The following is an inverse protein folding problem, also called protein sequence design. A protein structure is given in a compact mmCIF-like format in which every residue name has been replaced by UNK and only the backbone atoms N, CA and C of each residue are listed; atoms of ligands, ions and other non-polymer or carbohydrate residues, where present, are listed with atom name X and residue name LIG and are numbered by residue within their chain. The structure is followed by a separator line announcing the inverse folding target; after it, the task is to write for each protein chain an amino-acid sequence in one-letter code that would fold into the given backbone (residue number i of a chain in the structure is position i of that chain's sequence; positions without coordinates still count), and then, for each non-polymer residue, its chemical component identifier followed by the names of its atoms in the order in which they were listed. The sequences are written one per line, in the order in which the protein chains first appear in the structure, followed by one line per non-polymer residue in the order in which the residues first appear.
data_IF_084212923891
#
_entry.id   IF_084212923891
#
_cell.length_a   1.000
_cell.length_b   1.000
_cell.length_c   1.000
_cell.angle_alpha   90.00
_cell.angle_beta   90.00
_cell.angle_gamma   90.00
#
_symmetry.space_group_name_H-M   'P 1'
#
loop_
_entity.id
_entity.type
_entity.pdbx_description
1 polymer ?
#
# COMPACT_ATOMS: atom_id res chain seq x y z
N UNK A 1 21.26 5.86 16.43
CA UNK A 1 21.63 7.00 16.21
C UNK A 1 22.91 6.99 15.66
N UNK A 2 22.91 7.34 14.20
CA UNK A 2 23.55 7.24 13.55
C UNK A 2 23.27 7.85 11.99
N UNK A 3 24.14 8.90 12.20
CA UNK A 3 24.55 10.07 11.58
C UNK A 3 25.60 9.28 10.63
N UNK A 4 25.61 9.57 9.02
CA UNK A 4 26.85 9.32 8.51
C UNK A 4 27.05 9.88 6.80
N UNK A 5 27.06 11.41 6.62
CA UNK A 5 28.03 11.71 5.92
C UNK A 5 28.70 10.81 4.58
N UNK A 6 28.05 11.72 3.48
CA UNK A 6 28.29 11.51 2.11
C UNK A 6 29.77 11.53 1.83
N UNK A 7 30.51 11.05 1.56
CA UNK A 7 31.63 11.60 0.60
C UNK A 7 31.34 10.61 -0.82
N UNK A 8 32.05 11.73 -1.74
CA UNK A 8 31.85 11.07 -3.22
C UNK A 8 33.27 10.40 -3.41
N UNK A 9 32.84 9.32 -4.17
CA UNK A 9 34.17 8.82 -5.12
C UNK A 9 33.17 8.31 -6.64
N UNK A 10 33.60 9.17 -7.73
CA UNK A 10 33.10 8.70 -8.69
C UNK A 10 34.18 7.44 -9.39
N UNK A 11 33.35 6.68 -9.87
CA UNK A 11 33.24 5.83 -11.27
C UNK A 11 32.23 4.89 -11.84
N UNK A 12 31.73 5.63 -12.62
CA UNK A 12 30.86 4.84 -13.44
C UNK A 12 30.28 3.42 -13.45
N UNK A 13 30.06 2.92 -13.43
CA UNK A 13 28.79 1.96 -15.18
C UNK A 13 27.75 2.41 -15.34
N UNK A 14 27.64 2.50 -16.55
CA UNK A 14 26.64 3.01 -17.58
C UNK A 14 25.47 2.82 -17.32
N UNK A 15 24.68 3.26 -16.80
CA UNK A 15 23.10 3.10 -16.79
C UNK A 15 22.55 4.19 -17.91
N UNK A 16 21.72 3.42 -18.66
CA UNK A 16 21.23 4.49 -20.09
C UNK A 16 19.99 4.60 -20.21
N UNK A 17 19.09 5.49 -19.16
CA UNK A 17 17.89 5.90 -19.89
C UNK A 17 17.66 6.93 -20.96
N UNK A 18 16.63 6.52 -22.22
CA UNK A 18 16.34 7.07 -23.23
C UNK A 18 16.32 8.67 -22.46
N UNK A 19 16.87 9.94 -23.59
CA UNK A 19 16.68 10.92 -23.33
C UNK A 19 15.43 11.56 -23.26
N UNK A 20 15.07 12.00 -22.13
CA UNK A 20 13.73 13.06 -22.37
C UNK A 20 14.21 14.45 -22.47
N UNK A 21 13.39 14.71 -23.22
CA UNK A 21 13.22 16.15 -24.05
C UNK A 21 12.90 17.04 -23.31
N UNK A 22 14.48 17.90 -23.01
CA UNK A 22 13.80 19.87 -22.49
C UNK A 22 12.69 20.06 -22.58
N UNK A 23 12.09 20.37 -21.18
CA UNK A 23 11.02 21.76 -21.63
C UNK A 23 11.86 22.96 -21.11
N UNK A 24 11.50 24.20 -21.64
CA UNK A 24 11.86 25.54 -21.40
C UNK A 24 10.69 25.95 -20.05
N UNK A 25 11.94 26.63 -19.17
CA UNK A 25 11.01 27.50 -18.45
C UNK A 25 11.01 28.81 -18.50
N UNK A 26 9.56 29.09 -17.98
CA UNK A 26 9.21 30.24 -18.04
C UNK A 26 8.27 30.66 -16.57
N UNK A 27 8.29 31.92 -16.23
CA UNK A 27 8.67 32.51 -14.97
C UNK A 27 7.46 32.61 -13.55
N UNK A 28 7.67 32.45 -12.57
CA UNK A 28 7.01 33.05 -11.10
C UNK A 28 6.13 33.93 -11.23
N UNK A 29 5.23 34.16 -11.43
CA UNK A 29 4.24 35.64 -10.64
C UNK A 29 3.12 35.26 -9.24
N UNK A 30 3.11 35.82 -8.16
CA UNK A 30 2.66 35.88 -6.76
C UNK A 30 1.40 35.49 -7.08
N UNK A 31 0.85 35.17 -5.74
CA UNK A 31 -0.04 35.41 -4.63
C UNK A 31 -1.68 35.77 -5.32
N UNK A 32 -2.85 35.46 -4.56
CA UNK A 32 -3.96 35.82 -4.02
C UNK A 32 -4.30 35.03 -3.09
N UNK A 33 -4.71 35.82 -2.07
CA UNK A 33 -5.63 35.52 -0.63
C UNK A 33 -6.54 35.86 -0.93
N UNK A 34 -7.99 35.49 -0.53
CA UNK A 34 -8.95 36.14 -0.14
C UNK A 34 -9.85 35.76 1.84
N UNK A 35 -10.14 36.41 1.95
CA UNK A 35 -10.27 36.31 3.34
C UNK A 35 -12.20 36.58 3.16
N UNK A 36 -12.69 36.61 4.52
CA UNK A 36 -14.44 36.93 4.59
C UNK A 36 -15.60 36.19 4.04
N UNK A 37 -16.25 35.94 4.98
CA UNK A 37 -16.69 35.59 6.28
C UNK A 37 -17.61 34.78 6.84
N UNK A 38 -17.72 34.95 8.14
CA UNK A 38 -18.58 34.20 9.00
C UNK A 38 -19.49 35.30 9.64
N UNK A 39 -21.06 34.77 9.43
CA UNK A 39 -22.20 35.73 10.53
C UNK A 39 -23.05 34.94 11.04
N UNK A 40 -23.58 35.24 12.46
CA UNK A 40 -23.55 34.34 13.32
C UNK A 40 -24.68 34.69 13.70
N UNK A 41 -25.96 33.25 14.47
CA UNK A 41 -26.38 33.04 15.79
C UNK A 41 -28.40 33.51 15.35
N UNK A 42 -29.24 33.21 16.06
CA UNK A 42 -28.85 32.14 17.67
C UNK A 42 -30.15 30.95 17.40
N UNK A 43 -29.98 30.25 18.43
CA UNK A 43 -31.22 29.38 18.85
C UNK A 43 -32.27 29.40 19.50
N UNK A 44 -33.03 28.76 19.23
CA UNK A 44 -34.51 29.08 20.34
C UNK A 44 -34.59 27.57 21.16
N UNK A 45 -34.57 27.68 22.23
CA UNK A 45 -35.19 26.23 22.86
C UNK A 45 -36.23 25.61 23.23
N UNK A 46 -37.01 24.58 23.55
CA UNK A 46 -38.04 24.30 24.81
C UNK A 46 -38.59 22.89 24.65
N UNK A 47 -37.98 22.74 25.56
CA UNK A 47 -38.41 22.14 26.83
C UNK A 47 -39.87 21.17 26.90
N UNK A 48 -40.21 19.86 27.09
CA UNK A 48 -41.15 18.55 28.15
C UNK A 48 -41.20 17.65 27.47
N UNK A 49 -40.35 16.45 28.46
CA UNK A 49 -40.88 15.54 29.72
C UNK A 49 -42.73 15.37 29.25
N UNK A 50 -42.85 13.63 29.62
CA UNK A 50 -41.82 13.28 30.41
C UNK A 50 -42.85 11.22 30.16
N UNK A 51 -42.23 10.02 30.15
CA UNK A 51 -42.58 9.20 30.85
C UNK A 51 -43.68 8.26 29.87
N UNK A 52 -43.06 6.64 30.54
CA UNK A 52 -44.11 5.51 30.75
C UNK A 52 -44.36 4.42 29.38
N UNK A 53 -43.83 3.49 30.27
CA UNK A 53 -44.47 2.67 29.73
C UNK A 53 -44.95 1.40 30.46
N UNK A 54 -46.59 0.79 30.25
CA UNK A 54 -45.99 -0.79 30.84
C UNK A 54 -46.75 -2.01 29.71
N UNK A 55 -46.27 -2.98 29.42
CA UNK A 55 -46.51 -4.55 28.46
C UNK A 55 -47.75 -4.81 28.50
N UNK A 56 -48.00 -5.59 27.43
CA UNK A 56 -48.75 -7.14 27.80
C UNK A 56 -48.58 -7.36 26.33
N UNK A 57 -48.32 -8.92 26.31
CA UNK A 57 -48.53 -10.04 25.02
C UNK A 57 -49.99 -10.00 25.21
N UNK A 58 -50.28 -10.70 23.93
CA UNK A 58 -50.86 -12.55 23.70
C UNK A 58 -50.73 -13.19 22.80
N UNK A 59 -51.16 -14.62 22.46
CA UNK A 59 -50.30 -15.40 21.28
C UNK A 59 -51.58 -15.32 20.28
N UNK A 60 -51.01 -16.23 18.85
CA UNK A 60 -51.90 -17.02 18.79
C UNK A 60 -53.06 -16.51 17.01
N UNK A 61 -53.31 -16.23 15.65
CA UNK A 61 -52.61 -17.66 14.94
C UNK A 61 -52.35 -16.81 13.42
N UNK A 62 -51.99 -17.52 12.80
CA UNK A 62 -52.29 -18.52 12.26
C UNK A 62 -52.62 -17.68 10.53
N UNK A 63 -52.33 -18.12 9.47
CA UNK A 63 -52.52 -17.41 7.93
C UNK A 63 -51.40 -17.55 7.32
N UNK A 64 -51.23 -18.53 6.45
CA UNK A 64 -50.10 -18.69 5.34
C UNK A 64 -49.91 -17.41 4.12
N UNK A 65 -48.48 -17.32 4.36
CA UNK A 65 -48.36 -16.74 2.94
C UNK A 65 -46.79 -16.83 2.26
N UNK A 66 -46.92 -18.10 2.25
CA UNK A 66 -45.37 -18.41 1.08
C UNK A 66 -45.79 -18.07 -0.06
N UNK A 67 -45.46 -17.00 -0.59
CA UNK A 67 -44.71 -16.63 -2.01
C UNK A 67 -44.08 -15.32 -1.93
N UNK A 68 -42.98 -15.44 -2.73
CA UNK A 68 -42.13 -14.72 -3.68
C UNK A 68 -40.45 -14.67 -2.94
N UNK A 69 -39.85 -15.52 -2.69
CA UNK A 69 -38.39 -15.27 -2.89
C UNK A 69 -37.97 -15.99 -3.90
N UNK A 70 -37.87 -15.64 -5.31
CA UNK A 70 -36.98 -16.46 -5.99
C UNK A 70 -37.56 -15.12 -7.23
N UNK A 71 -37.01 -13.94 -7.08
CA UNK A 71 -37.25 -12.96 -8.09
C UNK A 71 -35.88 -12.24 -8.42
N UNK A 72 -35.65 -11.76 -7.18
CA UNK A 72 -34.42 -10.59 -6.94
C UNK A 72 -33.30 -10.81 -7.41
N UNK A 73 -32.60 -11.84 -8.01
CA UNK A 73 -30.92 -12.60 -7.87
C UNK A 73 -30.95 -12.29 -10.38
N UNK A 74 -31.89 -12.54 -10.53
CA UNK A 74 -31.71 -12.17 -12.28
C UNK A 74 -31.93 -10.99 -12.54
N UNK A 75 -33.23 -10.07 -12.28
CA UNK A 75 -33.11 -8.88 -12.45
C UNK A 75 -31.81 -7.81 -12.37
N UNK A 76 -31.41 -7.80 -11.29
CA UNK A 76 -29.69 -7.48 -10.65
C UNK A 76 -28.71 -7.40 -11.88
N UNK A 77 -28.84 -8.74 -12.40
CA UNK A 77 -27.86 -9.53 -13.60
C UNK A 77 -28.03 -8.74 -14.46
N UNK A 78 -29.22 -8.79 -15.51
CA UNK A 78 -29.55 -8.12 -16.72
C UNK A 78 -29.69 -6.57 -16.69
N UNK A 79 -29.85 -6.60 -15.73
CA UNK A 79 -29.69 -4.67 -15.14
C UNK A 79 -27.44 -4.19 -15.48
N UNK A 80 -26.73 -5.09 -15.12
CA UNK A 80 -25.75 -4.87 -14.32
C UNK A 80 -24.86 -5.21 -16.51
N UNK A 81 -25.46 -6.17 -16.78
CA UNK A 81 -24.81 -6.43 -18.28
C UNK A 81 -25.66 -5.26 -19.63
N UNK A 82 -26.47 -4.86 -18.96
CA UNK A 82 -27.07 -3.38 -20.34
C UNK A 82 -26.17 -2.45 -19.80
N UNK A 83 -25.88 -2.16 -18.29
CA UNK A 83 -25.36 -1.24 -18.13
C UNK A 83 -23.69 -1.14 -18.20
N UNK A 84 -23.22 -2.46 -18.40
CA UNK A 84 -21.78 -2.43 -18.70
C UNK A 84 -21.80 -2.17 -20.34
N UNK A 85 -22.69 -2.81 -21.22
CA UNK A 85 -22.68 -2.37 -22.51
C UNK A 85 -22.69 -0.89 -22.69
N UNK A 86 -23.48 -0.52 -22.37
CA UNK A 86 -23.80 0.81 -22.09
C UNK A 86 -22.59 1.77 -21.85
N UNK A 87 -21.91 1.64 -21.16
CA UNK A 87 -20.29 2.14 -20.59
C UNK A 87 -19.34 1.91 -21.35
N UNK A 88 -19.62 0.77 -22.27
CA UNK A 88 -18.67 0.56 -23.58
C UNK A 88 -19.42 1.31 -24.62
N UNK A 89 -20.38 1.45 -24.76
CA UNK A 89 -20.63 2.50 -25.83
C UNK A 89 -20.67 3.92 -25.52
N UNK A 90 -20.19 4.34 -24.45
CA UNK A 90 -19.76 5.48 -23.43
C UNK A 90 -18.38 5.88 -23.83
N UNK A 91 -17.62 5.14 -24.02
CA UNK A 91 -16.40 4.93 -23.91
C UNK A 91 -15.61 5.29 -25.47
N UNK A 92 -16.52 5.01 -26.41
CA UNK A 92 -16.50 5.55 -28.09
C UNK A 92 -17.29 7.13 -28.56
N UNK A 93 -17.83 7.60 -27.34
CA UNK A 93 -18.28 8.70 -27.85
C UNK A 93 -17.14 9.78 -27.13
N UNK A 94 -16.49 10.65 -27.79
CA UNK A 94 -15.59 11.46 -27.16
C UNK A 94 -16.57 12.79 -26.81
N UNK A 95 -17.83 12.99 -26.78
CA UNK A 95 -18.02 13.99 -26.25
C UNK A 95 -18.63 13.79 -25.20
N UNK A 96 -18.53 12.78 -24.28
CA UNK A 96 -19.39 12.26 -23.14
C UNK A 96 -17.76 12.24 -22.20
N UNK A 97 -16.73 12.58 -22.90
CA UNK A 97 -15.34 12.90 -22.04
C UNK A 97 -15.42 14.34 -21.80
N UNK A 98 -16.28 14.74 -21.17
CA UNK A 98 -16.94 15.74 -20.46
C UNK A 98 -16.65 15.99 -19.04
N UNK A 99 -15.67 16.45 -18.51
CA UNK A 99 -15.46 16.98 -16.92
C UNK A 99 -15.39 18.60 -16.92
N UNK A 100 -15.46 18.66 -15.56
CA UNK A 100 -15.42 20.30 -15.03
C UNK A 100 -14.67 21.01 -15.80
N UNK A 101 -14.88 22.32 -15.69
CA UNK A 101 -14.46 23.58 -16.53
C UNK A 101 -13.88 23.58 -17.53
N UNK A 102 -14.63 21.90 -18.63
CA UNK A 102 -14.34 22.38 -19.89
C UNK A 102 -13.07 21.32 -20.04
N UNK A 103 -12.41 20.61 -18.95
CA UNK A 103 -11.36 19.81 -19.41
C UNK A 103 -11.58 18.35 -19.39
N UNK A 104 -10.98 17.20 -19.85
CA UNK A 104 -11.82 16.00 -20.15
C UNK A 104 -11.75 15.01 -19.03
N UNK A 105 -12.60 14.58 -18.35
CA UNK A 105 -12.99 14.10 -17.55
C UNK A 105 -11.73 12.51 -16.95
N UNK A 106 -11.36 11.89 -18.24
CA UNK A 106 -10.26 10.93 -18.59
C UNK A 106 -8.52 11.68 -18.93
N UNK A 107 -8.19 11.42 -18.35
CA UNK A 107 -6.73 11.79 -18.78
C UNK A 107 -6.15 11.04 -19.87
N UNK A 108 -5.12 11.56 -21.25
CA UNK A 108 -4.63 10.96 -21.91
C UNK A 108 -3.51 10.39 -21.85
N UNK A 109 -3.04 10.51 -20.50
CA UNK A 109 -1.96 10.12 -20.02
C UNK A 109 -1.96 8.67 -20.25
N UNK A 110 -0.81 7.63 -20.64
CA UNK A 110 -0.65 5.93 -20.55
C UNK A 110 0.21 5.65 -19.55
N UNK A 111 0.74 6.77 -18.41
CA UNK A 111 1.60 6.30 -17.61
C UNK A 111 1.55 7.07 -16.24
N UNK A 112 1.87 6.29 -15.35
CA UNK A 112 1.72 7.28 -13.99
C UNK A 112 2.84 8.08 -13.99
N UNK A 113 4.07 7.62 -14.51
CA UNK A 113 5.12 8.38 -14.66
C UNK A 113 5.02 9.96 -14.68
N UNK A 114 4.36 10.02 -16.00
CA UNK A 114 3.63 11.40 -17.20
C UNK A 114 2.79 12.43 -16.67
N UNK A 115 1.89 11.26 -15.30
CA UNK A 115 0.98 12.69 -15.32
C UNK A 115 1.43 13.53 -14.21
N UNK A 116 0.85 14.78 -14.61
CA UNK A 116 1.46 15.97 -13.24
C UNK A 116 0.24 16.66 -12.90
N UNK A 117 0.22 18.11 -12.48
CA UNK A 117 -0.58 18.54 -11.58
C UNK A 117 -1.72 18.80 -12.55
N UNK A 118 -1.53 19.39 -13.64
CA UNK A 118 -2.26 19.82 -14.76
C UNK A 118 -3.43 18.40 -15.07
N UNK A 119 -3.15 17.06 -14.68
CA UNK A 119 -4.03 16.32 -15.13
C UNK A 119 -4.94 15.85 -13.22
N UNK A 120 -4.54 16.86 -12.20
CA UNK A 120 -5.69 16.13 -11.17
C UNK A 120 -6.92 16.39 -11.37
N UNK A 121 -7.78 15.68 -10.61
CA UNK A 121 -9.37 15.41 -10.75
C UNK A 121 -9.52 15.28 -12.15
N UNK A 122 -8.78 14.41 -13.16
CA UNK A 122 -9.13 13.66 -13.66
C UNK A 122 -8.77 12.43 -13.37
N UNK A 123 -9.60 11.01 -14.32
CA UNK A 123 -9.41 10.12 -14.24
C UNK A 123 -8.19 9.00 -15.08
N UNK A 124 -7.43 8.78 -14.61
CA UNK A 124 -6.55 7.26 -14.98
C UNK A 124 -6.90 6.31 -15.53
N UNK A 125 -7.26 5.96 -16.82
CA UNK A 125 -7.76 4.81 -16.96
C UNK A 125 -6.81 3.61 -16.88
N UNK A 126 -6.61 2.06 -16.02
CA UNK A 126 -6.16 1.11 -16.44
C UNK A 126 -6.65 0.02 -17.26
N UNK A 127 -5.62 -0.89 -18.04
CA UNK A 127 -6.07 -2.07 -18.19
C UNK A 127 -6.19 -3.02 -17.07
N UNK A 128 -6.86 -3.98 -17.05
CA UNK A 128 -6.79 -4.64 -16.41
C UNK A 128 -5.70 -6.07 -16.27
N UNK A 129 -5.42 -6.28 -17.39
CA UNK A 129 -4.12 -7.00 -17.50
C UNK A 129 -2.84 -6.45 -16.88
N UNK A 130 -2.48 -5.07 -17.44
CA UNK A 130 -1.53 -4.36 -16.89
C UNK A 130 -1.49 -4.15 -15.14
N UNK A 131 -3.12 -3.95 -14.89
CA UNK A 131 -2.88 -3.98 -13.16
C UNK A 131 -2.72 -5.21 -12.32
N UNK A 132 -3.04 -6.30 -13.32
CA UNK A 132 -2.82 -7.56 -12.83
C UNK A 132 -1.07 -7.82 -12.91
N UNK A 133 -0.86 -7.21 -13.91
CA UNK A 133 1.13 -7.72 -13.84
C UNK A 133 1.54 -6.60 -13.07
N UNK A 134 0.76 -5.21 -12.69
CA UNK A 134 1.77 -4.24 -12.33
C UNK A 134 1.22 -4.70 -10.62
N UNK A 135 0.51 -5.31 -9.65
CA UNK A 135 0.14 -5.52 -8.56
C UNK A 135 -0.36 -6.81 -8.33
N UNK A 136 0.26 -8.67 -8.73
CA UNK A 136 0.01 -9.38 -8.55
C UNK A 136 -0.06 -9.90 -7.20
N UNK A 137 -0.24 -9.31 -5.78
CA UNK A 137 -0.13 -9.23 -4.72
C UNK A 137 -1.71 -9.80 -4.51
N UNK A 138 -2.32 -8.63 -5.33
CA UNK A 138 -4.00 -8.26 -5.14
C UNK A 138 -4.03 -6.71 -4.77
N UNK A 139 -4.74 -6.42 -5.14
CA UNK A 139 -5.72 -4.85 -5.01
C UNK A 139 -6.29 -5.16 -3.90
N UNK A 140 -6.08 -3.33 -3.50
CA UNK A 140 -6.58 -2.74 -2.06
C UNK A 140 -8.12 -3.19 -2.38
N UNK A 141 -8.47 -3.45 -1.18
CA UNK A 141 -10.15 -3.42 -0.78
C UNK A 141 -10.78 -1.96 -1.69
N UNK A 142 -10.82 -1.00 -1.59
CA UNK A 142 -10.61 -0.07 -1.67
C UNK A 142 -11.33 0.48 -2.74
N UNK A 143 -9.69 -0.06 -4.08
CA UNK A 143 -9.68 0.11 -5.31
C UNK A 143 -11.04 -1.41 -6.19
N UNK A 144 -10.79 -2.47 -5.09
CA UNK A 144 -11.72 -3.57 -5.62
C UNK A 144 -13.18 -2.71 -5.65
N UNK A 145 -13.59 -2.13 -4.96
CA UNK A 145 -15.19 -1.87 -4.87
C UNK A 145 -15.37 -0.50 -5.41
N UNK A 146 -14.34 0.53 -5.46
CA UNK A 146 -14.12 1.83 -6.30
C UNK A 146 -14.46 0.77 -8.20
N UNK A 147 -14.04 -0.13 -8.52
CA UNK A 147 -14.21 -0.48 -9.87
C UNK A 147 -15.22 -1.48 -9.88
N UNK A 148 -15.72 -1.72 -9.33
CA UNK A 148 -17.53 -2.98 -8.94
C UNK A 148 -17.77 -1.58 -8.82
N UNK A 149 -18.58 -0.61 -8.23
CA UNK A 149 -19.44 0.73 -8.21
C UNK A 149 -19.55 1.41 -8.98
N UNK A 150 -18.04 1.84 -9.91
CA UNK A 150 -18.49 2.18 -11.50
C UNK A 150 -17.90 1.84 -12.67
N UNK A 151 -18.13 0.67 -12.26
CA UNK A 151 -18.03 -0.85 -13.30
C UNK A 151 -16.42 -0.17 -14.61
N UNK A 152 -15.52 0.50 -13.99
CA UNK A 152 -14.72 0.92 -14.63
C UNK A 152 -13.56 0.72 -13.99
N UNK A 153 -12.19 0.57 -14.73
CA UNK A 153 -11.12 -0.02 -14.01
C UNK A 153 -10.36 1.65 -13.89
N UNK A 154 -11.19 2.54 -13.38
CA UNK A 154 -10.61 4.20 -13.90
C UNK A 154 -9.96 4.46 -12.17
N UNK A 155 -9.33 5.67 -11.73
CA UNK A 155 -9.03 5.95 -10.51
C UNK A 155 -8.71 7.41 -10.48
N UNK A 156 -9.33 8.43 -10.13
CA UNK A 156 -9.21 9.94 -9.94
C UNK A 156 -7.33 10.06 -9.37
N UNK A 157 -7.13 11.08 -10.75
CA UNK A 157 -5.63 11.78 -10.01
C UNK A 157 -5.57 12.21 -8.98
N UNK A 158 -5.22 12.28 -7.98
CA UNK A 158 -5.52 13.13 -6.77
C UNK A 158 -4.34 13.94 -5.95
N UNK A 159 -4.35 15.10 -5.90
CA UNK A 159 -3.15 15.43 -5.55
C UNK A 159 -1.84 15.42 -4.78
N UNK A 160 -2.91 14.27 -3.18
CA UNK A 160 -1.93 13.61 -2.92
C UNK A 160 -1.31 12.70 -3.15
N UNK A 161 -1.55 11.85 -4.26
CA UNK A 161 -0.55 11.21 -5.13
C UNK A 161 0.44 11.59 -5.58
N UNK A 162 0.64 12.64 -6.25
CA UNK A 162 1.45 13.25 -7.16
C UNK A 162 2.16 13.81 -6.30
N UNK A 163 2.62 14.51 -5.55
CA UNK A 163 2.81 15.00 -3.90
C UNK A 163 3.51 13.75 -3.45
N UNK A 164 2.70 12.58 -2.78
CA UNK A 164 3.87 11.57 -2.67
C UNK A 164 4.71 10.87 -3.90
N UNK A 165 5.01 10.75 -4.90
CA UNK A 165 4.99 10.40 -5.86
C UNK A 165 6.22 11.17 -6.43
N UNK A 166 5.91 12.74 -6.55
CA UNK A 166 6.87 13.51 -6.99
C UNK A 166 8.05 13.75 -5.42
N UNK A 167 7.61 13.50 -4.25
CA UNK A 167 8.97 13.25 -3.02
C UNK A 167 9.81 12.26 -3.19
N UNK A 168 9.27 11.02 -4.08
CA UNK A 168 10.17 9.57 -3.83
C UNK A 168 10.64 10.36 -5.04
N UNK A 169 10.33 10.67 -6.28
CA UNK A 169 11.21 10.76 -7.38
C UNK A 169 12.36 11.73 -6.98
N UNK A 170 11.78 12.79 -6.41
CA UNK A 170 12.97 13.67 -5.84
C UNK A 170 14.28 13.56 -4.59
N UNK A 171 13.79 11.94 -4.38
CA UNK A 171 14.89 11.00 -3.07
C UNK A 171 15.63 10.27 -4.17
N UNK A 172 15.16 9.80 -5.28
CA UNK A 172 16.51 9.48 -6.31
C UNK A 172 16.86 10.19 -7.22
N UNK A 173 16.31 11.08 -7.66
CA UNK A 173 16.78 12.13 -8.43
C UNK A 173 16.23 13.88 -8.34
N UNK A 174 17.22 14.13 -7.37
CA UNK A 174 17.44 15.93 -6.85
C UNK A 174 17.69 16.54 -7.72
N UNK A 175 16.59 17.58 -7.77
CA UNK A 175 16.86 18.49 -8.82
C UNK A 175 18.00 19.14 -8.40
N UNK A 176 18.90 19.54 -10.18
CA UNK A 176 20.15 19.96 -10.13
C UNK A 176 19.95 22.15 -9.36
N UNK A 177 19.04 22.14 -9.45
CA UNK A 177 18.31 23.78 -8.81
C UNK A 177 18.30 24.45 -7.48
N UNK A 178 18.33 23.17 -6.19
CA UNK A 178 18.24 23.81 -4.93
C UNK A 178 19.73 24.80 -4.43
N UNK A 179 19.96 25.63 -5.04
CA UNK A 179 21.13 26.35 -4.88
C UNK A 179 21.02 27.09 -3.79
N UNK A 180 19.15 27.49 -3.09
CA UNK A 180 18.88 27.92 -2.39
C UNK A 180 18.81 27.10 -1.08
N UNK A 181 19.72 27.20 0.24
CA UNK A 181 19.09 25.97 0.88
C UNK A 181 17.72 25.51 1.67
N UNK A 182 17.14 26.34 1.17
CA UNK A 182 15.51 25.81 1.21
C UNK A 182 14.79 24.99 0.20
N UNK A 183 15.44 23.79 -0.32
CA UNK A 183 14.73 22.84 -0.77
C UNK A 183 13.27 22.22 0.01
N UNK A 184 12.31 22.00 -0.50
CA UNK A 184 11.23 21.31 0.07
C UNK A 184 12.52 19.74 0.69
N UNK A 185 12.06 19.61 1.99
CA UNK A 185 12.10 18.66 2.49
C UNK A 185 11.51 17.15 2.05
N UNK A 186 12.68 16.64 1.33
CA UNK A 186 12.43 14.93 1.45
C UNK A 186 12.32 14.40 2.18
N UNK A 187 11.16 13.42 2.22
CA UNK A 187 10.83 12.59 3.66
C UNK A 187 11.65 10.88 2.66
N UNK A 188 11.96 10.70 3.38
CA UNK A 188 11.79 9.18 2.96
C UNK A 188 11.46 8.32 4.13
N UNK A 189 10.46 8.41 4.59
CA UNK A 189 9.40 7.84 5.86
C UNK A 189 8.24 8.10 5.54
N UNK A 190 7.35 7.54 4.94
CA UNK A 190 6.00 8.68 5.03
C UNK A 190 4.39 7.27 5.61
N UNK A 191 3.63 7.89 6.44
CA UNK A 191 2.74 7.52 6.71
C UNK A 191 1.81 7.86 6.12
N UNK A 192 0.70 7.39 5.64
CA UNK A 192 -0.63 8.46 5.08
C UNK A 192 -1.81 7.73 6.00
N UNK A 193 -1.66 9.11 6.73
CA UNK A 193 -3.25 9.05 7.55
C UNK A 193 -4.26 9.58 7.01
N UNK A 194 -5.72 9.55 7.92
CA UNK A 194 -6.57 10.30 7.55
C UNK A 194 -8.00 9.48 7.34
N UNK A 195 -9.10 10.23 7.28
CA UNK A 195 -10.50 9.45 8.03
C UNK A 195 -10.43 8.16 7.15
N UNK A 196 -11.20 7.61 7.68
CA UNK A 196 -11.84 6.26 6.60
C UNK A 196 -12.17 5.70 5.41
N UNK A 197 -12.16 5.35 4.54
CA UNK A 197 -12.33 5.53 3.34
C UNK A 197 -11.96 6.88 2.24
N UNK A 198 -11.58 7.36 2.52
CA UNK A 198 -10.25 8.50 1.97
C UNK A 198 -9.50 8.48 0.89
N UNK A 199 -9.59 7.50 0.35
CA UNK A 199 -8.90 6.99 -0.40
C UNK A 199 -6.70 6.57 -0.41
N UNK A 200 -6.44 5.96 1.03
CA UNK A 200 -5.35 5.85 1.12
C UNK A 200 -4.39 4.76 0.52
N UNK A 201 -5.50 3.61 0.76
CA UNK A 201 -5.21 2.02 0.54
C UNK A 201 -4.67 2.39 -1.71
N UNK A 202 -5.87 3.19 -2.31
CA UNK A 202 -5.81 3.18 -3.19
C UNK A 202 -3.88 4.56 -4.18
N UNK A 203 -4.06 5.25 -3.03
CA UNK A 203 -2.68 5.95 -3.14
C UNK A 203 -1.71 5.68 -3.00
N UNK A 204 -1.52 4.52 -2.40
CA UNK A 204 -0.20 3.77 -1.64
C UNK A 204 -0.49 2.81 -3.08
N UNK A 205 -1.14 2.02 -3.44
CA UNK A 205 -1.30 1.21 -4.93
C UNK A 205 -0.97 1.89 -6.20
N UNK A 206 -1.43 2.82 -6.14
CA UNK A 206 -0.82 3.55 -7.36
C UNK A 206 0.56 3.85 -7.17
N UNK A 207 1.12 4.60 -6.31
CA UNK A 207 2.46 5.05 -5.82
C UNK A 207 3.35 3.74 -6.31
N UNK A 208 2.96 2.24 -5.42
CA UNK A 208 3.58 1.00 -6.41
C UNK A 208 3.69 0.72 -7.49
N UNK A 209 2.46 1.20 -8.49
CA UNK A 209 2.18 1.21 -10.02
C UNK A 209 3.27 1.95 -10.38
N UNK A 210 3.33 3.09 -9.94
CA UNK A 210 4.08 3.95 -10.33
C UNK A 210 5.75 3.54 -10.50
N UNK A 211 6.00 3.32 -9.27
CA UNK A 211 7.41 2.85 -8.80
C UNK A 211 8.06 1.44 -9.24
N UNK A 212 6.85 0.57 -9.97
CA UNK A 212 7.12 -0.61 -10.44
C UNK A 212 7.51 -0.20 -12.09
N UNK A 213 6.42 0.93 -12.44
CA UNK A 213 7.09 1.54 -14.17
C UNK A 213 8.91 1.96 -13.77
N UNK A 214 8.95 2.47 -13.15
CA UNK A 214 10.02 3.43 -13.02
C UNK A 214 11.50 2.12 -12.70
N UNK A 215 10.90 1.23 -12.17
CA UNK A 215 11.63 -0.56 -11.94
C UNK A 215 12.51 -0.24 -10.76
N UNK A 216 11.80 0.47 -9.51
CA UNK A 216 11.94 0.31 -8.26
C UNK A 216 11.80 -1.12 -8.27
N UNK A 217 12.79 -1.67 -6.37
CA UNK A 217 12.61 -2.84 -6.39
C UNK A 217 11.55 -2.70 -4.84
N UNK A 218 10.15 -3.93 -5.13
CA UNK A 218 9.48 -3.05 -4.62
C UNK A 218 8.65 -4.37 -3.56
N UNK A 219 8.60 -4.37 -2.11
CA UNK A 219 8.20 -4.52 -1.01
C UNK A 219 6.80 -4.15 -0.91
N UNK A 220 5.60 -5.20 -1.60
CA UNK A 220 4.01 -4.46 -1.40
C UNK A 220 3.25 -5.08 -0.56
N UNK A 221 2.70 -4.69 0.59
CA UNK A 221 1.60 -5.65 1.26
C UNK A 221 0.10 -5.15 0.99
N UNK A 222 -0.35 -5.13 0.59
CA UNK A 222 -1.60 -4.60 0.26
C UNK A 222 -2.43 -5.00 1.57
N UNK A 223 -2.23 -6.17 2.46
CA UNK A 223 -2.90 -6.40 3.49
C UNK A 223 -2.65 -6.45 5.15
N UNK A 224 -1.93 -5.34 5.26
CA UNK A 224 -0.94 -5.66 6.69
C UNK A 224 -1.51 -5.97 8.08
N UNK A 225 -3.04 -5.99 7.87
CA UNK A 225 -3.90 -6.70 8.84
C UNK A 225 -3.76 -8.09 9.27
N UNK A 226 -3.57 -8.59 7.74
CA UNK A 226 -3.22 -10.52 8.16
C UNK A 226 -1.99 -10.46 9.26
N UNK A 227 -1.43 -9.64 8.90
CA UNK A 227 0.09 -10.15 9.80
C UNK A 227 -0.09 -9.91 11.82
N UNK A 228 -1.16 -8.95 11.70
CA UNK A 228 -1.59 -9.17 13.18
C UNK A 228 -2.84 -9.98 13.50
N UNK A 229 -3.23 -10.40 12.86
CA UNK A 229 -4.97 -10.95 13.08
C UNK A 229 -4.46 -12.42 12.10
N UNK A 230 -3.79 -12.75 11.62
CA UNK A 230 -4.16 -14.12 11.11
C UNK A 230 -3.14 -15.67 11.26
N UNK A 231 -3.94 -16.39 11.29
CA UNK A 231 -3.15 -17.85 11.30
C UNK A 231 -2.29 -17.98 12.58
N UNK A 232 -1.31 -18.81 12.20
CA UNK A 232 -0.57 -19.33 13.34
C UNK A 232 0.35 -17.79 13.92
N UNK A 233 0.25 -17.71 15.36
CA UNK A 233 1.82 -17.17 15.94
C UNK A 233 2.28 -17.66 17.10
N UNK A 234 3.47 -17.64 17.50
CA UNK A 234 4.18 -18.33 18.35
C UNK A 234 5.08 -17.51 19.24
N UNK A 235 5.48 -17.49 20.39
CA UNK A 235 6.88 -16.92 21.07
C UNK A 235 7.79 -17.75 20.93
N UNK A 236 8.71 -16.72 20.36
CA UNK A 236 10.13 -17.46 20.21
C UNK A 236 10.78 -17.29 21.55
N UNK A 237 11.19 -18.49 21.95
CA UNK A 237 11.36 -18.60 23.27
C UNK A 237 13.25 -17.62 23.41
N UNK A 238 14.03 -17.84 21.93
CA UNK A 238 15.87 -17.51 22.07
C UNK A 238 15.48 -15.49 21.84
N UNK A 239 14.28 -14.93 21.08
CA UNK A 239 13.77 -13.59 21.26
C UNK A 239 12.91 -12.82 22.25
N UNK A 240 12.40 -13.68 22.82
CA UNK A 240 11.38 -13.35 23.71
C UNK A 240 9.77 -12.86 22.87
N UNK A 241 10.26 -12.89 21.21
CA UNK A 241 9.55 -11.79 20.63
C UNK A 241 8.01 -13.06 19.88
N UNK A 242 7.05 -12.42 19.25
CA UNK A 242 6.16 -13.70 18.81
C UNK A 242 6.24 -13.29 17.10
N UNK A 243 6.13 -14.87 16.82
CA UNK A 243 6.53 -14.88 15.29
C UNK A 243 5.64 -15.52 14.86
N UNK A 244 5.41 -14.74 13.23
CA UNK A 244 3.61 -15.32 12.67
C UNK A 244 4.64 -15.90 10.97
N UNK A 245 5.09 -16.92 11.12
CA UNK A 245 5.51 -17.87 10.16
C UNK A 245 5.09 -17.75 8.67
N UNK A 246 3.72 -18.29 9.29
CA UNK A 246 2.72 -18.43 7.70
C UNK A 246 2.37 -17.21 6.99
N UNK A 247 2.70 -15.64 7.74
CA UNK A 247 2.57 -14.73 7.46
C UNK A 247 3.98 -14.41 6.59
N UNK A 248 5.19 -14.19 6.85
CA UNK A 248 5.91 -14.19 6.88
C UNK A 248 6.38 -14.96 5.37
N UNK A 249 6.05 -16.20 5.16
CA UNK A 249 6.05 -17.12 4.02
C UNK A 249 5.13 -16.38 3.39
N UNK A 250 3.60 -15.98 3.22
CA UNK A 250 3.25 -15.10 2.21
C UNK A 250 3.59 -14.14 1.44
N UNK A 251 4.23 -13.12 3.12
CA UNK A 251 4.82 -12.19 2.40
C UNK A 251 5.90 -12.11 1.67
N UNK A 252 6.76 -13.42 1.54
CA UNK A 252 7.52 -13.92 0.70
C UNK A 252 7.23 -14.46 -0.82
N UNK A 253 6.52 -14.99 -0.40
CA UNK A 253 5.90 -15.06 -2.49
C UNK A 253 5.20 -13.77 -2.58
N UNK A 254 4.64 -13.17 -2.15
CA UNK A 254 3.74 -11.91 -2.54
C UNK A 254 4.98 -11.12 -3.17
N UNK A 255 6.09 -11.05 -2.49
CA UNK A 255 7.38 -10.45 -2.75
C UNK A 255 8.35 -10.86 -4.19
N UNK A 256 7.98 -12.28 -4.27
CA UNK A 256 8.90 -12.87 -5.72
C UNK A 256 7.98 -12.41 -7.03
N UNK A 257 6.48 -12.65 -6.53
CA UNK A 257 5.48 -12.19 -8.10
C UNK A 257 5.62 -11.30 -9.18
N UNK A 258 6.20 -9.80 -8.73
CA UNK A 258 6.76 -9.11 -9.36
C UNK A 258 8.19 -8.90 -9.52
N UNK A 259 8.55 -9.00 -8.09
CA UNK A 259 10.09 -8.86 -8.18
C UNK A 259 11.15 -9.94 -8.73
N UNK A 260 10.52 -11.12 -9.45
CA UNK A 260 11.53 -12.48 -9.42
C UNK A 260 12.86 -11.71 -10.23
N UNK A 261 12.28 -10.88 -11.59
CA UNK A 261 13.58 -10.73 -12.72
C UNK A 261 14.50 -10.35 -11.72
N UNK A 262 14.70 -9.04 -11.07
CA UNK A 262 15.52 -8.00 -10.09
C UNK A 262 15.95 -8.75 -9.03
N UNK A 263 15.56 -9.85 -8.19
CA UNK A 263 15.84 -10.98 -7.54
C UNK A 263 16.88 -11.71 -7.73
N UNK A 264 16.58 -12.33 -8.94
CA UNK A 264 17.86 -13.08 -10.02
C UNK A 264 19.29 -12.36 -10.28
N UNK A 265 19.04 -11.19 -10.37
CA UNK A 265 20.27 -10.78 -10.41
C UNK A 265 20.79 -9.83 -9.01
N UNK A 266 20.38 -10.14 -8.13
CA UNK A 266 20.96 -9.22 -7.11
C UNK A 266 21.75 -10.48 -6.07
N UNK A 267 22.70 -10.06 -5.32
CA UNK A 267 23.77 -11.16 -4.55
C UNK A 267 23.20 -11.14 -3.26
N UNK A 268 23.43 -11.96 -2.75
CA UNK A 268 23.44 -12.08 -0.73
C UNK A 268 24.78 -11.37 -0.46
N UNK A 269 24.37 -10.40 0.26
CA UNK A 269 26.12 -9.86 1.55
C UNK A 269 26.05 -10.09 2.29
N UNK A 270 24.62 -11.18 2.83
CA UNK A 270 25.10 -11.25 4.56
C UNK A 270 24.50 -13.31 3.92
N UNK A 271 25.91 -13.83 4.12
CA UNK A 271 25.97 -15.25 4.99
C UNK A 271 25.69 -16.26 5.81
N UNK A 272 25.70 -15.16 6.95
CA UNK A 272 25.02 -15.73 8.30
C UNK A 272 23.94 -16.84 8.23
N UNK A 273 24.02 -17.68 8.85
CA UNK A 273 22.97 -18.61 8.62
C UNK A 273 21.91 -18.11 8.99
N UNK A 274 20.66 -18.93 8.58
CA UNK A 274 19.28 -18.37 8.74
C UNK A 274 18.88 -18.98 9.90
N UNK A 275 18.36 -18.42 11.11
CA UNK A 275 18.11 -18.86 12.18
C UNK A 275 16.74 -19.53 12.30
N UNK A 276 16.51 -20.86 12.47
CA UNK A 276 15.30 -21.73 12.28
C UNK A 276 14.23 -21.18 13.40
N UNK A 277 13.03 -21.18 13.63
CA UNK A 277 11.93 -20.84 14.33
C UNK A 277 10.46 -21.79 14.49
N UNK A 278 9.96 -21.88 15.02
CA UNK A 278 8.59 -22.49 14.80
C UNK A 278 8.25 -22.87 13.24
N UNK A 279 7.46 -24.18 12.88
CA UNK A 279 6.70 -24.17 11.08
C UNK A 279 4.90 -24.59 12.19
N UNK A 280 4.82 -23.86 10.69
CA UNK A 280 3.21 -23.71 10.99
C UNK A 280 2.74 -25.36 11.28
N UNK A 281 2.22 -25.96 12.25
CA UNK A 281 1.27 -27.10 12.53
C UNK A 281 2.50 -28.29 12.76
N UNK A 282 3.88 -27.97 12.20
CA UNK A 282 5.23 -28.81 13.00
C UNK A 282 5.96 -28.90 14.17
N UNK A 283 5.42 -27.61 14.65
CA UNK A 283 6.14 -27.31 15.85
C UNK A 283 8.16 -26.56 15.51
N UNK A 284 9.02 -26.79 16.46
CA UNK A 284 10.32 -26.90 16.56
C UNK A 284 10.92 -27.70 15.67
N UNK A 285 11.79 -27.46 14.74
CA UNK A 285 12.78 -28.73 14.24
C UNK A 285 14.00 -29.49 15.00
N UNK A 286 13.74 -30.68 15.28
CA UNK A 286 14.67 -31.10 16.04
C UNK A 286 16.11 -30.99 15.78
N UNK A 287 17.22 -30.35 16.22
CA UNK A 287 18.47 -30.97 16.42
C UNK A 287 19.01 -29.92 14.91
N UNK A 288 18.05 -29.19 14.59
CA UNK A 288 18.96 -28.17 13.32
C UNK A 288 18.05 -26.80 13.82
N UNK A 289 18.86 -25.80 13.99
CA UNK A 289 18.87 -24.47 14.53
C UNK A 289 18.99 -22.96 13.48
N UNK A 290 19.27 -23.74 12.23
CA UNK A 290 19.55 -22.38 11.50
C UNK A 290 20.07 -23.55 9.96
N UNK A 291 19.68 -22.52 8.96
CA UNK A 291 19.83 -22.83 7.37
C UNK A 291 21.34 -22.09 6.95
N UNK A 292 22.04 -22.84 6.24
CA UNK A 292 23.50 -22.09 5.69
C UNK A 292 23.14 -21.64 4.48
N UNK A 293 23.49 -20.42 4.24
CA UNK A 293 22.47 -19.78 2.68
C UNK A 293 24.54 -19.61 2.09
N UNK A 294 24.81 -20.43 1.05
CA UNK A 294 25.68 -20.31 0.02
C UNK A 294 26.37 -18.98 -0.66
N UNK A 295 27.62 -18.83 -0.90
CA UNK A 295 28.14 -17.40 -0.48
C UNK A 295 27.88 -17.02 -2.16
N UNK A 296 27.71 -17.83 -2.88
CA UNK A 296 27.22 -17.31 -4.82
C UNK A 296 25.13 -17.27 -4.72
N UNK A 297 25.21 -17.26 -3.16
CA UNK A 297 23.29 -17.06 -3.68
C UNK A 297 22.95 -15.69 -3.73
N UNK A 298 21.54 -15.51 -4.72
CA UNK A 298 21.00 -14.22 -4.97
C UNK A 298 20.11 -14.26 -3.60
N UNK A 299 19.71 -13.26 -4.11
CA UNK A 299 18.45 -12.50 -3.44
C UNK A 299 17.18 -13.93 -3.30
N UNK A 300 17.04 -13.93 -5.12
CA UNK A 300 15.53 -15.05 -5.02
C UNK A 300 15.90 -16.09 -4.22
N UNK A 301 17.33 -16.63 -4.57
CA UNK A 301 17.72 -18.60 -3.33
C UNK A 301 17.39 -18.10 -2.14
N UNK A 302 17.63 -16.82 -1.54
CA UNK A 302 17.19 -16.29 -0.02
C UNK A 302 15.49 -16.42 0.24
N UNK A 303 15.35 -16.07 -0.59
CA UNK A 303 14.11 -15.60 -0.84
C UNK A 303 12.66 -17.32 -0.41
N UNK A 304 13.56 -18.33 -1.68
CA UNK A 304 13.03 -19.58 -2.12
C UNK A 304 13.41 -20.35 -0.77
N UNK A 305 14.37 -19.92 -0.15
CA UNK A 305 14.40 -21.08 0.93
C UNK A 305 13.36 -21.01 2.03
N UNK A 306 13.15 -19.45 2.41
CA UNK A 306 11.97 -18.56 3.32
C UNK A 306 10.66 -19.86 2.95
N UNK A 307 10.06 -19.60 1.93
CA UNK A 307 8.72 -20.21 0.74
C UNK A 307 8.93 -21.44 0.69
N UNK A 308 10.36 -22.59 0.98
CA UNK A 308 10.33 -23.73 0.95
C UNK A 308 10.29 -24.79 2.03
N UNK A 309 10.68 -23.99 3.24
CA UNK A 309 10.59 -24.38 4.58
C UNK A 309 10.01 -22.86 5.87
N UNK A 310 9.12 -23.21 6.04
CA UNK A 310 8.20 -22.64 6.65
C UNK A 310 8.54 -21.95 8.02
N UNK A 311 9.93 -23.12 8.93
CA UNK A 311 10.99 -22.95 9.64
C UNK A 311 11.62 -21.52 9.30
N UNK A 312 11.98 -21.34 8.68
CA UNK A 312 13.23 -20.56 7.72
C UNK A 312 12.67 -19.25 7.52
N UNK A 313 10.95 -19.05 7.59
CA UNK A 313 10.54 -17.58 6.57
C UNK A 313 10.70 -16.46 7.16
N UNK A 314 10.40 -16.81 8.97
CA UNK A 314 10.42 -15.29 9.28
C UNK A 314 12.00 -15.13 9.35
N UNK A 315 12.81 -16.11 9.49
CA UNK A 315 14.52 -15.79 9.94
C UNK A 315 15.00 -14.96 8.45
N UNK A 316 14.38 -15.47 7.38
CA UNK A 316 14.59 -15.06 5.67
C UNK A 316 14.11 -13.55 5.87
N UNK A 317 12.66 -13.35 5.99
CA UNK A 317 12.38 -12.15 6.06
C UNK A 317 13.19 -10.72 6.89
N UNK A 318 13.40 -11.37 7.85
CA UNK A 318 14.36 -10.59 8.89
C UNK A 318 15.84 -10.45 7.95
N UNK A 319 16.25 -11.17 7.52
CA UNK A 319 17.76 -11.34 6.70
C UNK A 319 17.27 -10.43 5.29
N UNK A 320 16.24 -10.71 4.56
CA UNK A 320 15.83 -10.20 3.39
C UNK A 320 15.75 -8.26 3.60
N UNK A 321 15.14 -8.12 4.83
CA UNK A 321 15.27 -6.92 4.98
C UNK A 321 16.75 -6.15 5.30
N UNK A 322 17.40 -6.91 6.16
CA UNK A 322 18.91 -6.77 6.19
C UNK A 322 19.75 -6.15 4.84
N UNK A 323 20.12 -7.46 4.06
CA UNK A 323 20.39 -7.23 2.33
C UNK A 323 19.72 -6.25 1.56
N UNK A 324 18.00 -5.81 1.82
CA UNK A 324 17.38 -4.49 0.64
C UNK A 324 18.02 -3.15 0.99
N UNK A 325 18.90 -3.50 2.82
CA UNK A 325 19.55 -2.17 3.15
C UNK A 325 20.70 -1.82 2.67
N UNK A 326 21.55 -2.91 1.95
CA UNK A 326 22.72 -3.13 1.76
C UNK A 326 22.41 -2.49 -0.30
N UNK A 327 21.36 -2.87 -0.61
CA UNK A 327 21.22 -2.90 -2.17
C UNK A 327 21.25 -0.96 -2.52
N UNK A 328 22.36 -0.83 -3.40
CA UNK A 328 22.37 0.75 -3.58
C UNK A 328 22.44 1.10 -5.18
N UNK A 329 22.27 -0.01 -6.32
CA UNK A 329 22.17 -0.31 -7.62
C UNK A 329 21.06 0.68 -7.52
N UNK A 330 19.76 0.10 -7.77
CA UNK A 330 18.04 -0.06 -7.73
C UNK A 330 17.43 1.15 -6.13
N UNK A 331 16.58 1.78 -6.48
CA UNK A 331 15.89 2.09 -5.59
C UNK A 331 14.79 1.17 -4.73
N UNK A 332 15.08 0.91 -3.58
CA UNK A 332 13.59 0.46 -3.00
C UNK A 332 12.78 0.76 -2.60
N UNK A 333 11.12 0.49 -2.62
CA UNK A 333 10.20 0.94 -1.70
C UNK A 333 9.89 -0.16 -1.03
N UNK A 334 9.33 0.34 0.44
CA UNK A 334 8.47 -0.93 1.34
C UNK A 334 7.60 0.17 1.59
N UNK A 335 6.17 -0.72 0.84
CA UNK A 335 4.79 0.11 0.96
C UNK A 335 4.36 -1.02 1.52
N UNK A 336 3.46 -0.51 2.47
CA UNK A 336 2.54 -1.72 3.71
C UNK A 336 1.34 -0.70 3.84
N UNK A 337 -0.01 -1.22 3.31
CA UNK A 337 -1.69 -0.84 3.63
C UNK A 337 -1.46 -1.76 5.47
N UNK A 338 -3.01 -0.32 5.68
CA UNK A 338 -3.05 -0.97 7.46
C UNK A 338 -1.99 -0.88 8.10
N UNK A 339 -0.91 -0.32 7.91
CA UNK A 339 0.19 -0.02 9.16
C UNK A 339 -0.23 0.33 10.53
N UNK A 340 -1.40 0.85 10.87
CA UNK A 340 -1.93 1.32 11.51
C UNK A 340 -2.78 -0.43 12.65
N UNK A 341 -2.72 -0.83 11.99
CA UNK A 341 -3.36 -1.93 12.70
C UNK A 341 -2.14 -3.02 13.30
N UNK A 342 -1.41 -2.86 12.68
CA UNK A 342 0.27 -3.11 13.24
C UNK A 342 1.30 -2.55 14.50
N UNK A 343 0.39 -0.91 14.46
CA UNK A 343 0.60 -0.21 15.37
C UNK A 343 -0.19 -0.28 16.53
N UNK A 344 -1.49 0.10 16.57
CA UNK A 344 -2.59 -0.26 17.51
C UNK A 344 -2.69 -1.77 17.66
N UNK A 345 -1.94 -2.90 17.34
CA UNK A 345 -2.07 -4.60 17.89
C UNK A 345 -1.22 -4.51 18.94
N UNK A 346 -0.23 -3.77 19.96
CA UNK A 346 1.03 -3.41 20.20
C UNK A 346 0.64 -3.66 21.78
N UNK A 347 -0.67 -3.90 22.16
CA UNK A 347 -0.99 -4.51 23.42
C UNK A 347 -0.21 -5.93 24.45
N UNK A 348 -0.48 -6.63 23.84
CA UNK A 348 0.50 -8.10 23.83
C UNK A 348 0.55 -8.89 22.73
N UNK A 349 0.69 -9.12 21.29
CA UNK A 349 0.85 -10.07 21.03
C UNK A 349 1.58 -10.19 19.82
N UNK A 350 2.01 -8.98 18.94
CA UNK A 350 3.07 -9.25 18.23
C UNK A 350 4.18 -8.43 17.62
N UNK A 351 5.70 -9.09 17.55
CA UNK A 351 6.36 -8.73 17.24
C UNK A 351 7.35 -8.85 15.53
N UNK A 352 6.58 -8.40 14.73
CA UNK A 352 7.76 -7.70 13.83
C UNK A 352 9.28 -7.14 14.66
N UNK A 353 9.75 -7.79 14.38
CA UNK A 353 11.06 -7.38 15.01
C UNK A 353 11.89 -6.56 13.97
N UNK A 354 11.24 -7.17 12.85
CA UNK A 354 11.86 -6.76 11.45
C UNK A 354 11.20 -5.00 11.04
N UNK A 355 10.25 -5.02 11.45
CA UNK A 355 9.10 -3.37 11.35
C UNK A 355 9.29 -3.02 12.40
N UNK A 356 9.63 -3.30 13.81
CA UNK A 356 9.79 -2.15 14.48
C UNK A 356 11.43 -1.54 14.55
N UNK A 357 12.27 -2.13 13.76
CA UNK A 357 13.25 -1.24 13.55
C UNK A 357 13.15 -0.74 12.20
N UNK A 358 12.22 -1.02 11.49
CA UNK A 358 11.61 -0.03 10.33
C UNK A 358 10.35 0.90 10.75
N UNK A 359 10.08 1.00 11.29
CA UNK A 359 9.27 2.04 11.77
C UNK A 359 9.62 2.11 13.42
N UNK A 360 10.55 3.42 13.62
CA UNK A 360 10.49 3.84 14.75
C UNK A 360 10.36 3.31 16.45
N UNK A 361 11.42 2.69 16.90
CA UNK A 361 11.25 2.92 18.34
C UNK A 361 10.01 3.21 19.46
N UNK A 362 9.27 2.85 20.05
CA UNK A 362 8.49 3.34 21.29
C UNK A 362 8.95 2.74 22.64
N UNK A 363 9.70 2.81 23.65
CA UNK A 363 9.88 2.42 24.63
C UNK A 363 8.87 1.55 26.08
N UNK A 364 9.10 0.22 26.49
CA UNK A 364 8.64 -0.36 27.33
C UNK A 364 8.28 0.04 28.74
N UNK A 365 7.64 0.88 28.25
CA UNK A 365 7.12 2.00 29.74
C UNK A 365 5.81 2.65 29.91
N UNK A 366 4.87 1.98 29.98
CA UNK A 366 3.28 2.69 30.61
C UNK A 366 2.73 1.17 30.87
N UNK A 367 2.89 0.44 31.87
CA UNK A 367 1.82 -0.33 32.27
C UNK A 367 1.44 0.57 33.73
N UNK A 368 0.04 0.59 33.22
CA UNK A 368 -0.79 0.93 34.71
C UNK A 368 -1.96 -0.12 34.23
N UNK A 369 -2.07 -0.55 35.29
CA UNK A 369 -3.26 -2.03 36.02
C UNK A 369 -4.89 -0.55 36.10
N UNK A 370 -5.62 -1.37 35.00
CA UNK A 370 -6.84 -1.42 35.59
C UNK A 370 -7.40 -2.83 34.78
#
# INVERSE_FOLDING_TARGET
MLWFLARSSLKNPKWNPKPIIAIPQSPLHNHFSSKSGKSSAPKGNNNKADNQKPKKNPKRSGLDDSKNAVSDTKETTDERVLRARLLAQDEKNPSLNAGPNGRPLFTNISSLSRLSRKDTCSYFKFGEKELNQMLPEGLPMGMVKEFEESMRSALLVRQSFLDLRDNFRRIVDPPLLSSDGKGLKVRKQIVLDGPSNCGKSITLAMLVHWAREEGWLVFYVPRGREWTHGGYFYKNPITGLWDTPIQAENALKDFVKYNESLLKQLPCHIFDPVPLGEGAGIGLLKGVDSVPVPESSTLYDLVQIGIKQTHAAVGVVLRLRKELSLVKDIPVLFAIDQVRQILESNSHIISFSSLNELSLRMPPESFHSY
#
